data_IF_406128360848
#
_entry.id   IF_406128360848
#
_cell.length_a   1.000
_cell.length_b   1.000
_cell.length_c   1.000
_cell.angle_alpha   90.00
_cell.angle_beta   90.00
_cell.angle_gamma   90.00
#
_symmetry.space_group_name_H-M   'P 1'
#
loop_
_entity.id
_entity.type
_entity.pdbx_description
1 polymer ?
#
# COMPACT_ATOMS: atom_id res chain seq x y z
N UNK A 1 16.89 -9.12 9.63
CA UNK A 1 15.94 -8.59 8.85
C UNK A 1 15.22 -7.23 9.31
N UNK A 2 15.66 -6.40 8.00
CA UNK A 2 15.13 -4.71 8.26
C UNK A 2 13.70 -4.75 9.00
N UNK A 3 13.93 -3.84 9.95
CA UNK A 3 11.93 -3.86 10.43
C UNK A 3 10.95 -3.49 9.33
N UNK A 4 11.38 -2.93 8.03
CA UNK A 4 10.44 -2.20 6.91
C UNK A 4 9.93 -3.48 6.32
N UNK A 5 11.04 -4.64 6.12
CA UNK A 5 10.86 -6.00 5.36
C UNK A 5 9.62 -6.61 6.35
N UNK A 6 9.96 -7.00 7.45
CA UNK A 6 9.44 -7.45 8.39
C UNK A 6 8.22 -6.50 8.55
N UNK A 7 7.96 -5.84 8.69
CA UNK A 7 6.18 -5.43 8.84
C UNK A 7 5.33 -5.09 7.45
N UNK A 8 6.25 -4.98 6.33
CA UNK A 8 5.86 -5.30 4.68
C UNK A 8 5.38 -7.08 5.00
N UNK A 9 6.01 -7.69 5.17
CA UNK A 9 5.76 -9.48 5.48
C UNK A 9 4.62 -9.51 5.77
N UNK A 10 4.71 -8.88 7.19
CA UNK A 10 3.42 -9.12 8.14
C UNK A 10 2.21 -8.49 7.18
N UNK A 11 2.41 -7.72 6.88
CA UNK A 11 0.94 -6.82 6.47
C UNK A 11 -0.16 -7.37 5.57
N UNK A 12 1.11 -8.03 4.31
CA UNK A 12 0.86 -9.39 3.44
C UNK A 12 -0.13 -10.52 3.48
N UNK A 13 0.64 -11.07 4.72
CA UNK A 13 0.29 -12.41 5.69
C UNK A 13 -1.10 -11.76 6.27
N UNK A 14 -1.07 -10.82 6.83
CA UNK A 14 -2.30 -9.97 7.21
C UNK A 14 -3.80 -10.01 6.75
N UNK A 15 -3.48 -9.89 5.25
CA UNK A 15 -4.35 -9.61 4.15
C UNK A 15 -4.87 -10.95 3.42
N UNK A 16 -4.18 -11.87 3.19
CA UNK A 16 -3.76 -13.27 2.99
C UNK A 16 -4.72 -14.29 3.87
N UNK A 17 -4.14 -13.90 4.89
CA UNK A 17 -5.34 -14.60 6.36
C UNK A 17 -6.91 -14.01 6.54
N UNK A 18 -6.71 -12.61 5.97
CA UNK A 18 -8.01 -11.91 6.70
C UNK A 18 -8.76 -12.73 4.80
N UNK A 19 -8.79 -13.32 4.09
CA UNK A 19 -9.48 -13.25 2.61
C UNK A 19 -8.99 -12.97 1.66
N UNK A 20 -7.85 -12.02 2.02
CA UNK A 20 -7.80 -10.72 0.45
C UNK A 20 -6.87 -11.59 -0.77
N UNK A 21 -7.39 -11.44 -1.69
CA UNK A 21 -6.59 -12.26 -2.76
C UNK A 21 -5.51 -10.70 -3.17
N UNK A 22 -4.16 -11.16 -2.41
CA UNK A 22 -3.14 -10.06 -2.70
C UNK A 22 -1.82 -10.96 -3.58
N UNK A 23 -1.81 -10.25 -4.76
CA UNK A 23 -0.44 -10.91 -5.64
C UNK A 23 1.07 -9.97 -5.11
N UNK A 24 1.60 -10.69 -4.73
CA UNK A 24 3.31 -10.99 -4.38
C UNK A 24 4.25 -11.44 -5.27
N UNK A 25 4.81 -10.42 -6.34
CA UNK A 25 5.65 -10.90 -7.22
C UNK A 25 6.81 -9.75 -7.75
N UNK A 26 8.13 -9.95 -8.03
CA UNK A 26 9.08 -9.51 -8.41
C UNK A 26 8.61 -9.12 -9.92
N UNK A 27 7.73 -10.10 -10.60
CA UNK A 27 6.92 -9.59 -11.79
C UNK A 27 6.15 -8.44 -11.82
N UNK A 28 6.01 -8.01 -11.01
CA UNK A 28 4.64 -6.82 -10.58
C UNK A 28 5.38 -5.39 -11.07
N UNK A 29 6.72 -5.02 -10.92
CA UNK A 29 7.66 -4.03 -11.41
C UNK A 29 9.06 -4.59 -11.13
N UNK A 30 9.52 -4.22 -12.63
CA UNK A 30 11.59 -4.84 -12.63
C UNK A 30 12.21 -3.95 -11.24
N UNK A 31 11.70 -2.64 -11.20
CA UNK A 31 12.68 -2.00 -10.05
C UNK A 31 12.01 -2.35 -8.53
N UNK A 32 11.10 -3.48 -8.33
CA UNK A 32 10.65 -3.47 -7.08
C UNK A 32 9.63 -2.47 -6.14
N UNK A 33 9.51 -1.68 -6.77
CA UNK A 33 8.69 -0.41 -6.10
C UNK A 33 7.25 -0.81 -5.35
N UNK A 34 6.38 -1.87 -6.00
CA UNK A 34 5.26 -2.15 -5.83
C UNK A 34 5.24 -3.84 -5.25
N UNK A 35 5.27 -3.15 -3.39
CA UNK A 35 5.34 -4.38 -2.56
C UNK A 35 4.31 -5.31 -2.98
N UNK A 36 2.86 -5.09 -3.28
CA UNK A 36 2.07 -5.75 -3.21
C UNK A 36 0.89 -5.37 -4.14
N UNK A 37 0.30 -6.51 -5.30
CA UNK A 37 -0.90 -5.94 -5.83
C UNK A 37 -1.96 -6.42 -5.32
N UNK A 38 -3.42 -5.78 -5.57
CA UNK A 38 -4.87 -6.49 -6.04
C UNK A 38 -5.87 -6.07 -6.65
N UNK A 39 -6.57 -6.91 -6.92
CA UNK A 39 -7.74 -6.54 -7.80
C UNK A 39 -9.24 -5.67 -7.52
N UNK A 40 -9.63 -5.19 -8.22
CA UNK A 40 -11.17 -4.30 -7.86
C UNK A 40 -11.50 -4.39 -9.21
N UNK A 41 -12.97 -5.04 -8.85
CA UNK A 41 -14.15 -5.08 -10.02
C UNK A 41 -14.65 -4.07 -11.10
N UNK A 42 -14.18 -2.94 -10.61
CA UNK A 42 -14.61 -2.17 -10.95
C UNK A 42 -13.73 -1.19 -11.31
N UNK A 43 -11.74 -1.11 -10.54
CA UNK A 43 -11.05 -0.25 -10.81
C UNK A 43 -10.00 -0.82 -11.90
N UNK A 44 -9.86 -2.40 -12.00
CA UNK A 44 -8.82 -3.52 -12.19
C UNK A 44 -7.97 -3.48 -11.23
N UNK A 45 -6.47 -3.44 -11.62
CA UNK A 45 -4.96 -3.72 -10.61
C UNK A 45 -4.38 -2.69 -9.77
N UNK A 46 -4.47 -3.04 -8.64
CA UNK A 46 -4.03 -1.76 -8.05
C UNK A 46 -2.95 -2.24 -6.74
N UNK A 47 -1.86 -1.62 -7.15
CA UNK A 47 -0.60 -1.80 -6.65
C UNK A 47 -0.36 -0.88 -5.39
N UNK A 48 0.27 -1.39 -4.70
CA UNK A 48 0.80 -0.90 -3.60
C UNK A 48 1.92 -0.72 -3.01
N UNK A 49 2.93 0.40 -2.68
CA UNK A 49 4.45 0.31 -1.75
C UNK A 49 3.58 0.83 -0.65
N UNK A 50 4.47 0.38 0.28
CA UNK A 50 4.64 0.28 1.67
C UNK A 50 5.71 1.04 2.01
N UNK A 51 5.41 2.39 2.55
CA UNK A 51 6.72 3.16 3.23
C UNK A 51 6.65 3.47 4.45
N UNK A 52 7.53 3.37 5.45
CA UNK A 52 7.81 3.83 6.85
C UNK A 52 7.68 5.45 7.06
N UNK A 53 6.78 5.39 8.20
CA UNK A 53 7.11 7.30 8.82
C UNK A 53 8.54 7.47 9.00
N UNK A 54 9.17 8.10 8.27
CA UNK A 54 10.82 8.65 8.67
C UNK A 54 10.33 10.05 8.58
N UNK A 55 10.52 10.81 7.47
CA UNK A 55 10.10 12.09 7.18
C UNK A 55 9.26 12.42 6.18
N UNK A 56 8.54 13.44 6.27
CA UNK A 56 7.28 13.97 4.55
C UNK A 56 7.99 13.96 4.08
N UNK A 57 9.55 15.24 3.80
CA UNK A 57 9.90 15.15 2.26
C UNK A 57 10.61 13.58 1.66
N UNK A 58 10.96 12.94 2.24
CA UNK A 58 11.31 11.62 2.03
C UNK A 58 10.73 10.47 1.45
N UNK A 59 9.21 11.05 2.13
CA UNK A 59 8.15 10.00 1.73
C UNK A 59 7.85 10.50 0.52
N UNK A 60 7.39 12.56 0.16
CA UNK A 60 7.17 12.57 -1.17
C UNK A 60 8.18 11.56 -1.99
N UNK A 61 9.35 12.04 -1.75
CA UNK A 61 10.42 12.19 -2.79
C UNK A 61 10.53 10.43 -3.60
N UNK A 62 9.92 9.57 -2.62
CA UNK A 62 9.77 7.65 -2.43
C UNK A 62 8.34 7.97 -3.48
N UNK A 63 7.45 8.70 -3.29
CA UNK A 63 6.27 8.28 -4.08
C UNK A 63 6.26 8.49 -5.23
N UNK A 64 7.17 9.73 -5.51
CA UNK A 64 6.73 10.53 -6.77
C UNK A 64 7.64 9.60 -7.62
N UNK A 65 8.56 9.13 -7.41
CA UNK A 65 9.81 8.08 -7.92
C UNK A 65 9.07 6.58 -8.75
N UNK A 66 8.15 6.07 -7.24
CA UNK A 66 7.35 4.91 -7.70
C UNK A 66 6.35 5.00 -8.29
N UNK A 67 5.54 5.91 -8.32
CA UNK A 67 4.57 6.48 -9.48
C UNK A 67 4.73 6.20 -11.09
N UNK A 68 6.03 6.98 -11.35
CA UNK A 68 6.04 6.81 -12.51
C UNK A 68 6.77 5.07 -13.20
N UNK A 69 6.79 4.25 -12.26
CA UNK A 69 6.99 2.55 -12.64
C UNK A 69 5.68 2.08 -12.80
N UNK A 70 4.99 2.40 -11.75
CA UNK A 70 3.61 2.03 -11.04
C UNK A 70 2.27 2.32 -12.31
N UNK A 71 2.77 3.25 -12.73
CA UNK A 71 1.58 4.20 -13.98
C UNK A 71 1.52 3.20 -15.06
N UNK A 72 2.95 2.78 -15.52
CA UNK A 72 3.04 1.76 -16.68
C UNK A 72 2.47 0.74 -17.17
N UNK A 73 1.99 0.04 -15.59
CA UNK A 73 2.04 -1.47 -15.56
C UNK A 73 0.67 -1.83 -14.41
N UNK A 74 0.05 -0.28 -13.79
CA UNK A 74 -1.06 -0.63 -13.13
C UNK A 74 -2.22 0.32 -13.16
N UNK A 75 -3.50 -0.24 -12.95
CA UNK A 75 -4.59 0.81 -13.24
C UNK A 75 -4.46 2.15 -11.97
N UNK A 76 -4.53 1.59 -10.90
CA UNK A 76 -4.27 2.58 -9.55
C UNK A 76 -2.93 2.48 -9.19
N UNK A 77 -2.08 3.33 -8.47
CA UNK A 77 -0.94 3.28 -7.48
C UNK A 77 -1.56 3.80 -5.96
N UNK A 78 -0.74 2.98 -5.06
CA UNK A 78 -0.99 3.45 -3.59
C UNK A 78 0.37 3.86 -3.05
N UNK A 79 0.52 4.80 -2.62
CA UNK A 79 1.37 4.84 -1.47
C UNK A 79 1.41 5.03 0.24
N UNK A 80 1.30 3.83 0.33
CA UNK A 80 0.89 3.73 1.61
C UNK A 80 1.48 4.24 2.54
N UNK A 81 1.48 4.75 3.33
CA UNK A 81 2.42 5.28 4.79
C UNK A 81 2.39 4.86 6.22
N UNK A 82 3.03 3.55 6.65
CA UNK A 82 2.68 3.13 7.99
C UNK A 82 3.48 3.52 8.86
N UNK A 83 3.35 4.05 10.08
CA UNK A 83 3.74 4.27 11.58
C UNK A 83 4.76 3.16 12.10
N UNK A 84 5.79 2.89 12.55
CA UNK A 84 6.65 2.07 12.80
C UNK A 84 5.92 1.11 13.44
N UNK A 85 4.88 1.12 14.02
CA UNK A 85 4.28 0.72 14.91
C UNK A 85 2.70 -0.65 14.20
N UNK A 86 2.88 -0.65 13.00
CA UNK A 86 1.49 -0.92 12.57
C UNK A 86 2.28 -2.82 12.02
N UNK A 87 1.49 -3.66 11.69
CA UNK A 87 1.78 -4.64 11.48
C UNK A 87 3.03 -6.08 11.66
N UNK A 88 3.29 -5.53 13.76
CA UNK A 88 4.46 -5.58 13.96
C UNK A 88 4.53 -7.63 13.99
N UNK A 89 3.16 -7.63 13.98
CA UNK A 89 2.55 -9.48 14.14
C UNK A 89 1.83 -9.46 13.27
N UNK A 90 1.53 -10.59 12.63
CA UNK A 90 0.48 -10.90 11.48
C UNK A 90 -1.54 -10.74 12.62
N UNK A 91 -1.91 -10.29 11.12
CA UNK A 91 -3.13 -10.21 12.14
C UNK A 91 -4.25 -9.97 11.25
N UNK A 92 -5.01 -11.20 10.76
CA UNK A 92 -6.04 -10.92 9.57
C UNK A 92 -7.07 -9.72 10.05
N UNK A 93 -7.32 -9.41 11.10
CA UNK A 93 -8.69 -8.76 11.25
C UNK A 93 -7.87 -7.10 11.22
N UNK A 94 -6.64 -6.71 10.94
CA UNK A 94 -6.20 -5.71 10.60
C UNK A 94 -5.76 -6.00 8.91
N UNK A 95 -5.47 -6.56 8.42
CA UNK A 95 -5.54 -6.92 7.14
C UNK A 95 -6.88 -6.41 6.83
N UNK A 96 -7.96 -7.01 7.35
CA UNK A 96 -9.30 -6.66 6.69
C UNK A 96 -9.60 -5.24 6.69
N UNK A 97 -9.68 -4.98 8.03
CA UNK A 97 -9.36 -3.06 7.95
C UNK A 97 -8.82 -2.29 6.77
N UNK A 98 -7.35 -2.84 6.67
CA UNK A 98 -6.75 -1.90 5.76
C UNK A 98 -7.12 -2.22 4.25
N UNK A 99 -7.75 -3.53 3.56
CA UNK A 99 -8.19 -3.61 2.71
C UNK A 99 -9.69 -2.41 2.59
N UNK A 100 -10.53 -2.49 3.76
CA UNK A 100 -11.37 -2.10 3.63
C UNK A 100 -10.96 -0.67 3.53
N UNK A 101 -10.35 0.36 4.26
CA UNK A 101 -9.75 1.85 3.84
C UNK A 101 -9.25 1.98 2.96
N UNK A 102 -8.26 1.07 1.87
CA UNK A 102 -7.99 1.12 0.81
C UNK A 102 -9.10 1.17 -0.31
N UNK A 103 -9.94 0.20 -0.37
CA UNK A 103 -11.39 0.44 -1.04
C UNK A 103 -12.10 1.70 -1.04
N UNK A 104 -12.42 2.13 0.33
CA UNK A 104 -13.22 3.00 0.41
C UNK A 104 -12.17 4.57 -0.19
N UNK A 105 -10.86 4.46 0.20
CA UNK A 105 -10.35 5.77 -0.24
C UNK A 105 -9.79 5.54 -1.72
N UNK A 106 -9.86 4.40 -2.61
CA UNK A 106 -10.25 4.46 -4.30
C UNK A 106 -11.10 4.75 -4.54
N UNK A 107 -12.12 4.58 -4.26
CA UNK A 107 -13.48 4.77 -4.52
C UNK A 107 -14.08 6.13 -4.06
N UNK A 108 -13.18 7.32 -3.53
CA UNK A 108 -13.83 8.38 -3.25
C UNK A 108 -12.86 8.91 -3.68
N UNK A 109 -11.93 8.38 -4.37
CA UNK A 109 -10.55 9.48 -5.53
C UNK A 109 -11.12 9.28 -6.87
N UNK A 110 -10.53 10.41 -8.03
CA UNK A 110 -10.82 9.79 -8.83
C UNK A 110 -9.06 9.79 -9.76
N UNK A 111 -8.23 10.09 -8.73
CA UNK A 111 -6.83 10.45 -9.01
C UNK A 111 -5.77 8.41 -9.31
N UNK A 112 -5.40 8.50 -10.29
CA UNK A 112 -5.06 7.16 -10.53
C UNK A 112 -3.63 6.84 -9.38
N UNK A 113 -3.13 7.90 -8.72
CA UNK A 113 -2.50 7.82 -8.01
C UNK A 113 -2.34 8.56 -6.48
N UNK A 114 -2.86 7.96 -5.76
CA UNK A 114 -2.96 8.08 -4.06
C UNK A 114 -1.90 7.71 -3.56
N UNK A 115 -1.37 8.80 -2.56
CA UNK A 115 -1.04 8.49 -0.82
C UNK A 115 -1.76 8.22 0.11
N UNK A 116 -2.24 7.35 0.81
CA UNK A 116 -2.75 7.14 2.39
C UNK A 116 -1.51 7.12 3.27
N UNK A 117 -1.78 8.23 4.57
CA UNK A 117 -1.20 8.22 5.37
C UNK A 117 -1.79 7.16 6.20
N UNK A 118 -1.48 6.23 7.13
CA UNK A 118 -2.02 6.03 8.29
C UNK A 118 -1.24 5.86 9.91
N UNK A 119 -1.49 6.20 10.45
CA UNK A 119 -1.39 7.19 11.98
C UNK A 119 -2.55 6.18 12.99
N UNK A 120 -1.46 5.68 14.01
CA UNK A 120 -2.07 5.17 15.47
C UNK A 120 -3.69 4.28 15.09
N UNK A 121 -3.63 3.16 13.91
CA UNK A 121 -4.85 2.65 13.93
C UNK A 121 -6.33 3.54 12.63
N UNK A 122 -5.30 4.80 12.05
CA UNK A 122 -6.38 5.61 11.28
C UNK A 122 -5.81 6.58 9.86
N UNK A 123 -6.75 6.27 9.14
CA UNK A 123 -6.01 7.46 7.89
C UNK A 123 -6.39 8.48 8.67
N UNK A 124 -4.87 9.46 8.39
CA UNK A 124 -4.78 10.60 8.60
C UNK A 124 -5.09 11.51 7.24
N UNK A 125 -4.18 11.00 6.17
CA UNK A 125 -4.63 11.48 5.06
C UNK A 125 -4.62 11.10 3.99
N UNK A 126 -5.38 11.56 2.87
CA UNK A 126 -5.14 11.26 1.66
C UNK A 126 -4.90 11.98 0.67
N UNK A 127 -3.63 12.02 -0.24
CA UNK A 127 -3.44 13.14 -0.90
C UNK A 127 -3.27 12.41 -2.37
N UNK A 128 -3.46 13.47 -3.63
CA UNK A 128 -3.25 13.21 -4.78
C UNK A 128 -1.82 13.44 -4.94
N UNK A 129 -0.95 12.64 -5.72
CA UNK A 129 0.30 12.24 -6.10
C UNK A 129 0.31 12.37 -7.87
#
# INVERSE_FOLDING_TARGET
MRLGKKIERNLVRSMKMGGIPVFTSPVLDHNYKIDFAFCLPTTGMVGVQVGLWASEEDSAYKAVRSKTCAERVLDRFVFLRLSPGYFLRIDPDKGKRLFRLLVNSLSQSREKTIMIHLRNHWVSFVTPI
#
